data_IF_373999299722
#
_entry.id   IF_373999299722
#
_cell.length_a   1.000
_cell.length_b   1.000
_cell.length_c   1.000
_cell.angle_alpha   90.00
_cell.angle_beta   90.00
_cell.angle_gamma   90.00
#
_symmetry.space_group_name_H-M   'P 1'
#
loop_
_entity.id
_entity.type
_entity.pdbx_description
1 polymer ?
#
# COMPACT_ATOMS: atom_id res chain seq x y z
N UNK A 1 -2.16 -8.38 13.74
CA UNK A 1 -2.33 -6.99 13.17
C UNK A 1 -2.44 -6.11 13.93
N UNK A 2 -1.77 -4.61 14.32
CA UNK A 2 -1.98 -3.58 15.43
C UNK A 2 -3.51 -2.93 15.14
N UNK A 3 -4.40 -2.86 15.71
CA UNK A 3 -5.43 -1.89 16.25
C UNK A 3 -5.02 -0.94 15.62
N UNK A 4 -4.06 -0.34 16.39
CA UNK A 4 -4.07 1.26 15.78
C UNK A 4 -3.61 1.11 14.48
N UNK A 5 -2.85 0.45 13.54
CA UNK A 5 -2.72 0.32 12.01
C UNK A 5 -4.35 0.41 11.42
N UNK A 6 -5.22 -0.24 11.84
CA UNK A 6 -6.34 -0.49 11.40
C UNK A 6 -7.26 0.71 11.28
N UNK A 7 -6.63 1.57 12.67
CA UNK A 7 -7.69 2.61 12.78
C UNK A 7 -7.36 3.74 12.08
N UNK A 8 -5.96 3.76 11.66
CA UNK A 8 -4.98 4.43 11.34
C UNK A 8 -5.46 4.56 9.70
N UNK A 9 -5.85 3.45 8.96
CA UNK A 9 -6.39 3.16 7.48
C UNK A 9 -7.47 4.09 7.37
N UNK A 10 -8.30 4.22 8.64
CA UNK A 10 -9.39 4.68 8.44
C UNK A 10 -9.52 6.23 8.79
N UNK A 11 -8.48 6.68 9.49
CA UNK A 11 -8.30 7.58 9.54
C UNK A 11 -8.37 9.21 8.57
N UNK A 12 -8.77 10.39 8.74
CA UNK A 12 -8.67 11.34 7.69
C UNK A 12 -7.02 11.54 7.35
N UNK A 13 -6.39 11.55 8.49
CA UNK A 13 -5.07 11.93 8.08
C UNK A 13 -4.04 11.03 6.70
N UNK A 14 -4.81 9.62 6.93
CA UNK A 14 -4.51 8.65 6.11
C UNK A 14 -5.12 8.53 4.55
N UNK A 15 -6.45 8.59 4.94
CA UNK A 15 -7.67 9.31 3.43
C UNK A 15 -6.42 10.64 2.71
N UNK A 16 -6.05 11.61 3.44
CA UNK A 16 -6.48 12.88 2.51
C UNK A 16 -4.47 12.16 2.07
N UNK A 17 -3.52 11.52 2.44
CA UNK A 17 -2.36 11.29 1.66
C UNK A 17 -2.79 10.30 0.76
N UNK A 18 -3.65 9.21 0.92
CA UNK A 18 -3.88 8.27 -0.27
C UNK A 18 -4.19 8.92 -1.03
N UNK A 19 -5.53 9.94 -1.19
CA UNK A 19 -5.89 10.69 -2.16
C UNK A 19 -5.06 11.84 -3.12
N UNK A 20 -4.08 12.18 -2.11
CA UNK A 20 -3.08 12.90 -2.56
C UNK A 20 -2.19 12.21 -3.88
N UNK A 21 -1.63 10.90 -3.28
CA UNK A 21 -1.03 10.43 -3.97
C UNK A 21 -1.82 9.75 -5.14
N UNK A 22 -3.12 9.79 -4.89
CA UNK A 22 -3.13 8.88 -5.99
C UNK A 22 -3.95 10.10 -7.43
N UNK A 23 -3.87 11.07 -6.89
CA UNK A 23 -4.18 12.47 -7.77
C UNK A 23 -3.10 13.11 -8.19
N UNK A 24 -1.74 12.43 -7.97
CA UNK A 24 -0.53 12.63 -8.43
C UNK A 24 -0.50 11.94 -9.35
N UNK A 25 -0.37 10.31 -8.62
CA UNK A 25 -0.15 9.05 -9.42
C UNK A 25 -1.16 8.12 -9.91
N UNK A 26 -1.61 8.37 -11.09
CA UNK A 26 -3.28 8.73 -11.43
C UNK A 26 -3.09 7.06 -11.71
N UNK A 27 -2.04 5.95 -12.54
CA UNK A 27 -2.05 4.70 -12.60
C UNK A 27 -1.00 3.80 -11.94
N UNK A 28 -1.71 2.63 -11.84
CA UNK A 28 -0.75 1.14 -11.46
C UNK A 28 0.90 1.98 -11.89
N UNK A 29 1.75 1.51 -10.80
CA UNK A 29 3.30 1.89 -10.99
C UNK A 29 3.75 0.62 -11.43
N UNK A 30 3.18 0.01 -12.03
CA UNK A 30 3.91 -1.43 -11.91
C UNK A 30 3.20 -1.83 -13.48
N UNK A 31 1.81 -1.76 -13.93
CA UNK A 31 1.37 -2.26 -15.12
C UNK A 31 0.59 -1.40 -16.02
N UNK A 32 0.71 0.27 -15.33
CA UNK A 32 -0.07 1.03 -15.72
C UNK A 32 -1.64 1.18 -15.94
N UNK A 33 -1.97 0.57 -15.42
CA UNK A 33 -3.65 0.44 -15.75
C UNK A 33 -3.79 1.56 -14.76
N UNK A 34 -5.02 2.29 -15.20
CA UNK A 34 -5.90 3.38 -14.63
C UNK A 34 -7.17 2.58 -13.60
N UNK A 35 -7.50 1.71 -13.27
CA UNK A 35 -8.69 1.42 -12.65
C UNK A 35 -8.14 0.54 -11.62
N UNK A 36 -8.86 0.78 -10.42
CA UNK A 36 -9.08 0.03 -9.24
C UNK A 36 -7.73 0.13 -8.17
N UNK A 37 -7.10 1.18 -8.45
CA UNK A 37 -5.96 2.01 -7.64
C UNK A 37 -6.11 1.70 -6.67
N UNK A 38 -5.06 1.44 -5.88
CA UNK A 38 -4.73 1.24 -4.19
C UNK A 38 -3.54 1.95 -3.78
N UNK A 39 -3.10 2.24 -2.57
CA UNK A 39 -1.92 2.76 -2.34
C UNK A 39 -1.26 1.74 -1.63
N UNK A 40 0.01 1.26 -1.76
CA UNK A 40 0.32 0.39 -0.97
C UNK A 40 1.81 0.52 -0.37
N UNK A 41 2.08 0.40 0.87
CA UNK A 41 2.98 0.48 1.92
C UNK A 41 4.23 0.06 1.26
N UNK A 42 5.46 0.74 0.93
CA UNK A 42 6.66 0.05 0.80
C UNK A 42 7.38 -0.68 1.79
N UNK A 43 7.05 0.36 3.23
CA UNK A 43 7.83 0.02 4.23
C UNK A 43 7.22 0.81 5.30
N UNK A 44 7.27 0.14 6.60
CA UNK A 44 6.29 0.41 7.60
C UNK A 44 6.91 1.31 8.55
N UNK A 45 8.15 2.30 8.26
CA UNK A 45 8.97 2.31 8.94
C UNK A 45 8.96 4.05 9.66
N UNK A 46 7.72 4.46 8.77
CA UNK A 46 7.25 5.88 8.52
C UNK A 46 5.98 5.88 8.94
N UNK A 47 5.07 5.09 9.50
CA UNK A 47 3.52 4.70 9.75
C UNK A 47 2.99 5.92 10.41
N UNK A 48 2.24 6.32 9.87
CA UNK A 48 1.87 7.56 10.69
C UNK A 48 1.86 8.70 9.84
N UNK A 49 3.55 8.71 8.93
CA UNK A 49 3.81 9.66 8.69
C UNK A 49 4.53 9.80 7.98
N UNK A 50 4.05 8.96 7.12
CA UNK A 50 4.53 8.48 5.42
C UNK A 50 5.26 9.86 4.80
N UNK A 51 6.29 9.37 3.72
CA UNK A 51 6.78 10.20 3.22
C UNK A 51 6.23 9.52 1.25
N UNK A 52 5.88 10.34 0.36
CA UNK A 52 5.41 9.94 -0.78
C UNK A 52 6.57 8.63 -1.07
N UNK A 53 7.76 8.75 -1.36
CA UNK A 53 8.43 7.33 -1.47
C UNK A 53 8.36 5.99 -1.08
N UNK A 54 7.88 6.24 0.43
CA UNK A 54 6.99 4.87 1.36
C UNK A 54 6.03 4.73 0.38
N UNK A 55 5.69 5.10 -0.46
CA UNK A 55 3.92 4.35 -0.87
C UNK A 55 4.12 4.22 -2.16
N UNK A 56 3.11 3.15 -2.53
CA UNK A 56 3.59 2.66 -4.34
C UNK A 56 1.78 2.31 -4.69
N UNK A 57 1.52 3.38 -5.84
CA UNK A 57 0.41 3.03 -6.07
C UNK A 57 0.39 1.79 -7.58
N UNK A 58 -0.61 0.86 -7.02
CA UNK A 58 -0.95 -0.23 -7.64
C UNK A 58 -2.35 -0.69 -7.94
N UNK A 59 -2.60 -1.74 -9.10
CA UNK A 59 -3.96 -1.50 -9.52
C UNK A 59 -4.38 -2.67 -8.03
N UNK A 60 -5.51 -2.93 -8.38
CA UNK A 60 -6.01 -4.24 -7.30
C UNK A 60 -4.94 -5.80 -7.76
N UNK A 61 -5.23 -6.30 -8.99
CA UNK A 61 -4.31 -7.17 -9.52
C UNK A 61 -2.58 -7.17 -8.80
N UNK A 62 -1.86 -5.82 -8.83
CA UNK A 62 -0.94 -5.87 -8.48
C UNK A 62 -0.65 -5.95 -7.47
N UNK A 63 -1.78 -5.25 -6.76
CA UNK A 63 -1.21 -5.40 -5.06
C UNK A 63 -1.71 -6.67 -4.75
N UNK A 64 -2.32 -7.20 -5.08
CA UNK A 64 -2.88 -9.14 -4.92
C UNK A 64 -1.35 -10.07 -4.97
N UNK A 65 -1.02 -9.58 -5.78
CA UNK A 65 0.21 -10.24 -6.08
C UNK A 65 1.51 -10.16 -5.34
N UNK A 66 1.52 -8.70 -4.65
CA UNK A 66 2.77 -8.36 -3.85
C UNK A 66 1.97 -9.04 -2.23
N UNK A 67 1.26 -9.29 -2.24
CA UNK A 67 0.31 -9.68 -1.04
C UNK A 67 0.95 -11.23 -0.89
N UNK A 68 0.61 -11.50 -1.88
CA UNK A 68 0.93 -13.16 -2.51
C UNK A 68 2.49 -13.46 -1.79
N UNK A 69 3.11 -12.65 -2.29
CA UNK A 69 4.75 -12.72 -2.52
C UNK A 69 5.15 -12.53 -0.64
N UNK A 70 4.38 -12.20 -0.43
CA UNK A 70 4.65 -11.35 1.31
C UNK A 70 4.50 -13.07 1.90
N UNK A 71 3.14 -13.47 1.76
CA UNK A 71 2.60 -14.61 1.90
C UNK A 71 3.72 -15.58 1.94
N UNK A 72 3.72 -16.43 0.81
CA UNK A 72 5.14 -17.23 0.04
C UNK A 72 6.14 -17.22 1.18
N UNK A 73 6.77 -15.74 1.34
CA UNK A 73 7.73 -15.21 1.99
C UNK A 73 8.03 -16.07 3.20
N UNK A 74 6.42 -15.61 4.27
CA UNK A 74 6.38 -16.13 5.40
C UNK A 74 6.33 -17.58 5.39
N UNK A 75 5.63 -17.88 4.37
CA UNK A 75 5.11 -19.53 4.32
C UNK A 75 6.45 -20.32 4.34
N UNK A 76 7.77 -19.79 3.71
CA UNK A 76 8.75 -20.33 3.64
C UNK A 76 10.04 -20.35 4.68
N UNK A 77 9.20 -19.87 5.59
CA UNK A 77 10.32 -19.69 7.01
C UNK A 77 10.81 -21.22 7.28
N UNK A 78 11.93 -21.36 7.67
CA UNK A 78 12.16 -22.44 8.17
C UNK A 78 11.67 -23.34 9.64
N UNK A 79 10.74 -24.02 9.56
CA UNK A 79 9.63 -24.07 11.18
C UNK A 79 10.79 -24.36 12.63
#
# INVERSE_FOLDING_TARGET
MNVEYSRYLKSKEWLSIRLDILTIRQKCERCGSKKSLEVHHLTYQRIFKEEPADLEVLCKGCHYKEHEKEIKSKNKKPV
#
